data_IF_830542936197
#
_entry.id   IF_830542936197
#
_cell.length_a   1.000
_cell.length_b   1.000
_cell.length_c   1.000
_cell.angle_alpha   90.00
_cell.angle_beta   90.00
_cell.angle_gamma   90.00
#
_symmetry.space_group_name_H-M   'P 1'
#
loop_
_entity.id
_entity.type
_entity.pdbx_description
1 polymer ?
#
# COMPACT_ATOMS: atom_id res chain seq x y z
N UNK A 1 -2.17 -2.63 13.13
CA UNK A 1 -2.31 -1.15 12.30
C UNK A 1 -1.15 0.07 13.08
N UNK A 2 -1.03 0.99 12.66
CA UNK A 2 -0.36 2.04 13.24
C UNK A 2 -1.49 3.11 13.40
N UNK A 3 -1.36 3.26 14.40
CA UNK A 3 -2.03 4.02 15.46
C UNK A 3 -2.49 5.55 14.88
N UNK A 4 -1.16 5.80 14.34
CA UNK A 4 -1.33 7.59 13.61
C UNK A 4 -1.23 7.65 12.33
N UNK A 5 -1.90 6.70 11.97
CA UNK A 5 -2.92 6.36 10.24
C UNK A 5 -4.78 6.02 10.87
N UNK A 6 -5.51 6.65 10.28
CA UNK A 6 -7.00 6.38 10.85
C UNK A 6 -7.05 4.69 9.98
N UNK A 7 -7.94 4.14 10.06
CA UNK A 7 -8.39 3.28 9.89
C UNK A 7 -8.60 3.20 7.96
N UNK A 8 -7.83 2.37 6.99
CA UNK A 8 -7.81 2.55 5.93
C UNK A 8 -9.32 2.23 4.91
N UNK A 9 -9.73 2.60 4.10
CA UNK A 9 -10.42 1.60 3.27
C UNK A 9 -10.71 0.27 3.26
N UNK A 10 -11.44 -0.22 3.53
CA UNK A 10 -11.34 -2.29 3.49
C UNK A 10 -10.79 -3.02 4.78
N UNK A 11 -9.91 -2.10 5.33
CA UNK A 11 -8.98 -2.54 6.38
C UNK A 11 -9.61 -3.42 7.23
N UNK A 12 -11.16 -3.29 8.23
CA UNK A 12 -11.41 -3.95 8.75
C UNK A 12 -12.13 -5.66 8.00
N UNK A 13 -12.45 -5.15 6.59
CA UNK A 13 -13.18 -6.68 6.70
C UNK A 13 -11.63 -7.04 5.46
N UNK A 14 -10.58 -6.58 5.20
CA UNK A 14 -9.11 -7.40 5.42
C UNK A 14 -8.80 -7.96 6.29
N UNK A 15 -8.99 -7.63 7.35
CA UNK A 15 -8.71 -8.19 8.48
C UNK A 15 -9.46 -9.40 9.31
N UNK A 16 -10.93 -9.36 9.30
CA UNK A 16 -12.03 -9.84 9.06
C UNK A 16 -11.25 -11.35 8.29
N UNK A 17 -11.43 -11.19 6.71
CA UNK A 17 -11.48 -12.15 5.88
C UNK A 17 -9.89 -13.00 6.33
N UNK A 18 -8.97 -12.24 6.54
CA UNK A 18 -7.51 -12.97 7.11
C UNK A 18 -8.07 -14.05 8.38
N UNK A 19 -8.90 -13.32 9.09
CA UNK A 19 -8.83 -14.26 10.64
C UNK A 19 -9.73 -15.48 10.14
N UNK A 20 -10.35 -15.37 9.00
CA UNK A 20 -11.87 -16.49 8.46
C UNK A 20 -10.72 -17.41 7.80
N UNK A 21 -9.79 -16.84 7.11
CA UNK A 21 -8.76 -17.82 6.35
C UNK A 21 -7.93 -18.50 7.66
N UNK A 22 -7.21 -18.02 8.45
CA UNK A 22 -6.14 -18.73 9.71
C UNK A 22 -6.75 -18.20 11.01
N UNK A 23 -8.13 -18.69 11.37
CA UNK A 23 -8.50 -18.42 12.80
C UNK A 23 -7.29 -18.75 13.86
N UNK A 24 -7.28 -18.28 14.98
CA UNK A 24 -6.30 -18.51 15.93
C UNK A 24 -6.17 -20.31 16.63
N UNK A 25 -4.84 -20.80 16.34
CA UNK A 25 -4.45 -22.33 16.70
C UNK A 25 -4.43 -22.54 15.02
N UNK A 26 -5.04 -21.89 14.00
CA UNK A 26 -4.48 -23.20 12.90
C UNK A 26 -2.90 -22.89 12.61
N UNK A 27 -3.14 -24.48 12.27
CA UNK A 27 -1.17 -24.36 11.55
C UNK A 27 -1.11 -23.97 10.34
N UNK A 28 -0.15 -23.78 10.40
CA UNK A 28 0.75 -22.70 9.22
C UNK A 28 2.16 -23.12 8.68
N UNK A 29 2.35 -23.55 7.62
CA UNK A 29 3.54 -23.37 7.17
C UNK A 29 4.25 -21.63 6.41
N UNK A 30 5.25 -21.57 7.26
CA UNK A 30 5.71 -20.29 6.05
C UNK A 30 7.17 -20.72 5.90
N UNK A 31 7.34 -20.10 4.37
CA UNK A 31 8.12 -19.63 3.42
C UNK A 31 9.03 -18.56 3.24
N UNK A 32 10.12 -18.85 3.29
CA UNK A 32 10.49 -17.36 3.19
C UNK A 32 11.50 -17.36 1.80
N UNK A 33 11.35 -15.82 1.21
CA UNK A 33 12.03 -15.76 -0.08
C UNK A 33 13.47 -15.59 0.30
N UNK A 34 14.10 -14.78 -0.73
CA UNK A 34 15.88 -14.29 -0.20
C UNK A 34 15.93 -13.65 0.81
N UNK A 35 14.96 -12.64 1.14
CA UNK A 35 15.42 -12.01 2.57
C UNK A 35 14.42 -12.29 3.83
N UNK A 36 14.44 -13.04 4.63
CA UNK A 36 13.29 -13.76 5.75
C UNK A 36 12.69 -12.19 6.56
N UNK A 37 13.22 -11.44 6.65
CA UNK A 37 12.98 -9.77 7.70
C UNK A 37 12.96 -8.75 6.84
N UNK A 38 12.43 -7.81 7.56
CA UNK A 38 12.63 -6.73 6.75
C UNK A 38 13.44 -5.71 7.40
N UNK A 39 13.69 -4.38 7.15
CA UNK A 39 14.09 -3.10 7.59
C UNK A 39 13.80 -3.25 9.15
N UNK A 40 12.74 -3.57 9.50
CA UNK A 40 11.76 -3.29 11.10
C UNK A 40 12.21 -4.69 11.69
N UNK A 41 12.89 -5.43 11.41
CA UNK A 41 12.77 -6.77 12.07
C UNK A 41 11.51 -7.71 11.90
N UNK A 42 10.81 -7.24 10.84
CA UNK A 42 9.00 -8.17 10.56
C UNK A 42 10.11 -9.34 9.53
N UNK A 43 9.20 -10.35 10.06
CA UNK A 43 9.28 -11.55 9.67
C UNK A 43 8.65 -11.43 7.72
N UNK A 44 8.81 -11.52 7.06
CA UNK A 44 8.87 -11.40 5.69
C UNK A 44 8.22 -13.00 5.34
N UNK A 45 7.77 -13.35 4.25
CA UNK A 45 6.96 -15.28 4.73
C UNK A 45 6.17 -15.17 3.54
N UNK A 46 5.65 -16.38 2.68
CA UNK A 46 4.57 -16.99 1.89
C UNK A 46 3.90 -18.23 3.43
N UNK A 47 2.72 -17.33 3.67
CA UNK A 47 2.16 -18.47 4.58
C UNK A 47 1.32 -19.34 3.67
N UNK A 48 1.44 -20.72 4.15
CA UNK A 48 0.20 -21.90 3.73
C UNK A 48 -0.40 -22.47 4.71
N UNK A 49 -1.48 -22.73 4.66
CA UNK A 49 -2.87 -23.31 5.70
C UNK A 49 -1.79 -24.98 5.42
N UNK A 50 -1.43 -25.02 6.99
CA UNK A 50 -0.71 -26.50 6.67
C UNK A 50 -2.27 -27.87 6.14
N UNK A 51 -3.01 -27.72 6.77
CA UNK A 51 -3.73 -28.79 6.42
C UNK A 51 -4.14 -28.96 5.10
N UNK A 52 -4.23 -28.03 4.25
CA UNK A 52 -5.05 -28.05 2.85
C UNK A 52 -3.96 -27.72 1.88
N UNK A 53 -2.81 -26.98 2.01
CA UNK A 53 -1.87 -26.03 1.63
C UNK A 53 -1.98 -25.10 0.83
N UNK A 54 -3.25 -24.28 1.11
CA UNK A 54 -3.60 -23.05 0.85
C UNK A 54 -3.13 -21.70 0.77
N UNK A 55 -2.35 -21.59 -0.13
CA UNK A 55 -1.85 -20.08 -0.44
C UNK A 55 -2.43 -18.76 0.15
N UNK A 56 -2.15 -18.56 1.23
CA UNK A 56 -3.07 -17.36 1.90
C UNK A 56 -2.87 -16.38 1.35
N UNK A 57 -1.35 -15.86 1.22
CA UNK A 57 -1.47 -14.06 0.90
C UNK A 57 -1.76 -14.67 -0.61
N UNK A 58 -1.68 -15.32 -1.62
CA UNK A 58 -2.48 -15.34 -3.02
C UNK A 58 -3.77 -15.67 -2.66
N UNK A 59 -4.68 -15.69 -1.75
CA UNK A 59 -5.83 -15.87 -1.82
C UNK A 59 -6.60 -14.72 -1.23
N UNK A 60 -5.87 -13.99 -0.29
CA UNK A 60 -6.28 -12.54 0.16
C UNK A 60 -6.05 -11.17 -1.18
N UNK A 61 -5.29 -11.35 -2.07
CA UNK A 61 -4.75 -10.71 -3.28
C UNK A 61 -6.21 -11.11 -4.34
N UNK A 62 -6.60 -12.67 -4.41
CA UNK A 62 -7.01 -12.66 -5.09
C UNK A 62 -8.86 -12.76 -5.05
N UNK A 63 -9.37 -12.37 -3.69
CA UNK A 63 -10.36 -11.92 -3.45
C UNK A 63 -10.85 -10.12 -2.93
N UNK A 64 -9.28 -9.63 -3.43
CA UNK A 64 -9.16 -8.19 -3.39
C UNK A 64 -9.55 -7.53 -2.13
N UNK A 65 -8.67 -8.46 -1.00
CA UNK A 65 -8.59 -8.26 0.49
C UNK A 65 -7.30 -7.28 0.52
N UNK A 66 -6.27 -7.51 -0.31
CA UNK A 66 -5.37 -7.10 -0.56
C UNK A 66 -4.87 -6.68 -1.48
N UNK A 67 -3.66 -5.82 -2.18
CA UNK A 67 -3.05 -5.54 -3.13
C UNK A 67 -1.83 -5.97 -2.67
N UNK A 68 -0.76 -5.62 -4.50
CA UNK A 68 0.42 -6.40 -4.69
C UNK A 68 1.05 -5.18 -4.43
N UNK A 69 2.43 -5.43 -3.31
CA UNK A 69 3.42 -4.24 -3.14
C UNK A 69 4.64 -5.56 -3.53
N UNK A 70 5.35 -5.24 -4.87
CA UNK A 70 7.13 -5.66 -4.93
C UNK A 70 7.96 -5.37 -4.37
N UNK A 71 9.07 -5.90 -3.84
CA UNK A 71 9.99 -5.24 -3.20
C UNK A 71 10.97 -6.60 -3.25
N UNK A 72 11.85 -5.85 -4.20
CA UNK A 72 13.20 -7.25 -4.40
C UNK A 72 13.89 -7.11 -3.56
N UNK A 73 14.71 -7.97 -2.82
CA UNK A 73 14.84 -9.42 -3.85
C UNK A 73 13.78 -10.29 -3.68
N UNK A 74 12.77 -10.31 -2.44
CA UNK A 74 11.85 -11.07 -2.63
C UNK A 74 10.75 -11.30 -3.68
N UNK A 75 11.19 -12.01 -4.45
CA UNK A 75 10.05 -11.96 -5.98
C UNK A 75 9.42 -13.05 -6.44
N UNK A 76 9.57 -14.36 -6.08
CA UNK A 76 9.59 -15.54 -6.49
C UNK A 76 7.51 -16.08 -6.49
N UNK A 77 6.48 -15.35 -6.47
CA UNK A 77 5.47 -15.19 -6.89
C UNK A 77 5.10 -13.70 -7.38
N UNK A 78 6.29 -13.34 -7.96
CA UNK A 78 5.68 -11.60 -8.37
C UNK A 78 4.45 -11.91 -9.46
N UNK A 79 5.14 -12.86 -10.48
CA UNK A 79 4.00 -13.18 -11.51
C UNK A 79 2.51 -13.31 -11.42
N UNK A 80 2.76 -14.26 -10.20
CA UNK A 80 1.49 -14.90 -9.72
C UNK A 80 0.38 -13.54 -9.22
N UNK A 81 1.41 -13.20 -8.27
CA UNK A 81 0.81 -11.63 -7.75
C UNK A 81 0.23 -10.96 -8.64
N UNK A 82 0.95 -10.75 -9.74
CA UNK A 82 0.55 -9.77 -10.23
C UNK A 82 -0.69 -9.70 -11.62
N UNK A 83 -0.91 -11.02 -11.75
CA UNK A 83 -1.81 -11.50 -12.36
C UNK A 83 -2.80 -11.72 -11.66
N UNK A 84 -3.12 -12.22 -10.41
CA UNK A 84 -4.36 -12.41 -8.96
C UNK A 84 -4.84 -10.69 -8.59
N UNK A 85 -4.01 -9.62 -8.86
CA UNK A 85 -4.19 -8.52 -8.66
C UNK A 85 -4.85 -7.80 -9.76
N UNK A 86 -4.36 -8.50 -11.00
CA UNK A 86 -5.46 -7.68 -12.12
C UNK A 86 -7.00 -8.15 -12.32
N UNK A 87 -7.18 -9.80 -12.25
CA UNK A 87 -8.08 -10.30 -12.20
C UNK A 87 -9.18 -10.17 -11.08
N UNK A 88 -8.70 -9.77 -9.85
CA UNK A 88 -9.45 -9.10 -8.56
C UNK A 88 -9.76 -7.15 -8.74
N UNK A 89 -9.02 -7.08 -10.04
CA UNK A 89 -9.19 -5.51 -10.37
C UNK A 89 -10.55 -5.65 -11.32
N UNK A 90 -10.05 -6.43 -12.19
CA UNK A 90 -11.01 -6.33 -13.31
C UNK A 90 -12.41 -6.81 -12.82
N UNK A 91 -12.58 -7.67 -11.49
CA UNK A 91 -13.55 -8.45 -11.46
C UNK A 91 -14.45 -7.10 -10.11
N UNK A 92 -13.73 -6.34 -10.02
CA UNK A 92 -13.96 -5.66 -9.36
C UNK A 92 -13.91 -6.13 -7.31
N UNK A 93 -13.28 -6.43 -6.76
CA UNK A 93 -13.44 -7.12 -5.98
C UNK A 93 -12.96 -6.79 -4.90
N UNK A 94 -13.67 -7.01 -3.77
CA UNK A 94 -13.40 -6.36 -2.50
C UNK A 94 -12.76 -4.64 -2.55
N UNK A 95 -11.81 -4.41 -1.93
CA UNK A 95 -10.95 -3.01 -2.40
C UNK A 95 -11.25 -2.17 -3.62
N UNK A 96 -11.27 -3.35 -4.27
CA UNK A 96 -11.18 -3.05 -5.73
C UNK A 96 -12.90 -2.31 -6.68
N UNK A 97 -13.92 -2.63 -5.84
CA UNK A 97 -14.98 -2.40 -6.00
C UNK A 97 -15.54 -1.09 -4.64
N UNK A 98 -15.27 -1.48 -3.39
CA UNK A 98 -14.96 -0.35 -2.54
C UNK A 98 -14.58 0.52 -2.12
N UNK A 99 -13.38 0.78 -2.35
CA UNK A 99 -12.51 1.84 -2.39
C UNK A 99 -11.93 2.16 -3.67
N UNK A 100 -12.07 1.87 -4.81
CA UNK A 100 -11.18 1.50 -6.07
C UNK A 100 -10.10 1.77 -6.33
N UNK A 101 -9.44 0.88 -5.10
CA UNK A 101 -8.10 0.34 -5.26
C UNK A 101 -7.68 0.73 -3.97
N UNK A 102 -6.31 0.35 -3.63
CA UNK A 102 -5.17 0.96 -2.57
C UNK A 102 -4.78 1.99 -2.64
N UNK A 103 -5.15 3.03 -3.82
CA UNK A 103 -4.60 4.65 -3.80
C UNK A 103 -5.87 5.45 -4.01
N UNK A 104 -7.09 5.01 -4.06
CA UNK A 104 -7.99 5.84 -3.65
C UNK A 104 -8.41 6.33 -2.04
N UNK A 105 -8.14 8.11 -2.14
CA UNK A 105 -8.43 8.71 -0.89
C UNK A 105 -9.51 8.46 -0.60
N UNK A 106 -9.72 8.55 1.09
CA UNK A 106 -11.38 9.02 1.74
C UNK A 106 -11.10 10.18 1.29
N UNK A 107 -12.57 9.74 -0.17
CA UNK A 107 -12.97 10.89 -0.92
C UNK A 107 -13.60 11.58 0.54
N UNK A 108 -14.02 11.49 1.51
CA UNK A 108 -14.43 12.39 2.76
C UNK A 108 -13.57 12.96 3.39
N UNK A 109 -12.26 12.78 3.19
CA UNK A 109 -11.22 13.79 4.04
C UNK A 109 -11.07 14.70 2.72
N UNK A 110 -10.98 15.86 3.36
CA UNK A 110 -10.46 17.16 2.79
C UNK A 110 -9.40 17.28 2.50
N UNK A 111 -8.66 17.21 0.89
CA UNK A 111 -7.59 17.66 0.53
C UNK A 111 -6.99 18.80 1.49
N UNK A 112 -5.45 17.88 1.58
CA UNK A 112 -4.54 19.62 2.14
C UNK A 112 -4.13 20.21 1.13
N UNK A 113 -4.19 21.34 1.30
CA UNK A 113 -3.53 22.86 0.44
C UNK A 113 -3.00 23.58 1.15
N UNK A 114 -1.86 24.26 1.03
CA UNK A 114 -1.03 24.81 1.66
C UNK A 114 -1.69 26.13 1.52
N UNK A 115 -1.71 27.61 2.23
CA UNK A 115 -2.10 28.43 2.79
C UNK A 115 -1.64 29.37 1.38
N UNK A 116 -2.03 30.37 0.82
CA UNK A 116 -1.43 31.67 0.05
C UNK A 116 -0.16 31.72 0.32
N UNK A 117 1.15 31.81 -0.28
CA UNK A 117 2.42 31.93 0.07
C UNK A 117 3.18 31.00 0.99
N UNK A 118 2.47 29.70 1.01
CA UNK A 118 2.87 29.18 2.38
C UNK A 118 3.64 27.84 1.76
N UNK A 119 4.09 27.81 0.30
CA UNK A 119 4.21 26.37 -0.57
C UNK A 119 5.61 26.19 0.29
N UNK A 120 6.10 24.87 -0.09
CA UNK A 120 7.49 24.30 0.77
C UNK A 120 7.89 24.10 -1.19
N UNK A 121 9.23 24.92 -0.46
CA UNK A 121 10.17 25.37 -1.58
C UNK A 121 11.31 24.09 -2.17
N UNK A 122 10.85 22.94 -1.66
CA UNK A 122 11.16 21.69 -1.93
C UNK A 122 10.46 21.24 -3.68
N UNK A 123 9.02 21.80 -3.61
CA UNK A 123 8.50 21.50 -4.54
C UNK A 123 8.20 22.41 -5.77
N UNK A 124 8.49 22.05 -7.05
CA UNK A 124 8.65 23.13 -7.79
C UNK A 124 7.04 22.40 -9.14
N UNK A 125 6.66 23.31 -9.48
CA UNK A 125 4.91 22.92 -10.22
C UNK A 125 3.92 22.93 -9.65
N UNK A 126 4.01 22.56 -7.91
CA UNK A 126 2.75 22.33 -7.15
C UNK A 126 3.00 22.85 -5.41
N UNK A 127 1.91 23.56 -5.51
CA UNK A 127 1.97 24.43 -4.08
C UNK A 127 1.39 22.80 -3.00
N UNK A 128 2.73 22.81 -2.29
CA UNK A 128 2.18 21.46 -1.25
C UNK A 128 2.80 22.20 -0.02
N UNK A 129 1.64 22.12 1.20
CA UNK A 129 2.14 22.69 2.57
C UNK A 129 3.74 22.23 2.87
N UNK A 130 4.27 23.42 3.67
CA UNK A 130 5.60 22.81 4.47
C UNK A 130 5.21 21.83 5.32
N UNK A 131 6.13 21.06 5.48
CA UNK A 131 6.24 19.88 6.93
C UNK A 131 6.68 20.45 7.86
N UNK A 132 6.68 20.34 9.32
CA UNK A 132 5.12 18.79 9.25
C UNK A 132 4.10 19.09 9.15
N UNK A 133 3.01 18.85 8.56
CA UNK A 133 2.80 17.30 8.90
C UNK A 133 3.59 16.24 7.67
N UNK A 134 3.88 15.13 7.93
CA UNK A 134 3.80 14.22 7.42
C UNK A 134 2.97 13.57 5.97
N UNK A 135 2.64 14.18 4.35
CA UNK A 135 1.89 14.30 3.73
C UNK A 135 1.87 12.82 3.04
N UNK A 136 0.93 12.01 2.49
CA UNK A 136 0.99 11.64 1.35
C UNK A 136 0.57 11.89 -0.17
N UNK A 137 0.83 11.26 -1.37
CA UNK A 137 0.13 11.78 -2.14
C UNK A 137 -1.52 11.45 -2.56
N UNK A 138 -1.64 10.81 -1.52
CA UNK A 138 -3.40 10.37 -1.53
C UNK A 138 -3.84 11.83 -0.88
N UNK A 139 -3.03 12.81 -0.38
CA UNK A 139 -4.04 13.97 0.66
C UNK A 139 -3.97 14.88 -0.21
N UNK A 140 -3.05 14.70 -1.32
CA UNK A 140 -3.00 16.17 -1.90
C UNK A 140 -3.16 16.04 -3.57
N UNK A 141 -3.76 17.36 -3.46
CA UNK A 141 -4.32 17.44 -5.38
C UNK A 141 -3.03 17.08 -6.33
N UNK A 142 -2.14 17.70 -6.23
CA UNK A 142 -0.98 17.79 -6.85
C UNK A 142 -0.55 16.15 -7.53
N UNK A 143 0.01 16.19 -8.91
CA UNK A 143 0.47 15.15 -9.64
C UNK A 143 1.58 15.74 -10.21
N UNK A 144 2.48 14.72 -10.70
CA UNK A 144 4.07 14.52 -11.64
C UNK A 144 4.43 16.36 -10.87
N UNK A 145 4.71 16.43 -10.10
CA UNK A 145 5.36 17.62 -9.78
C UNK A 145 6.76 17.49 -9.43
N UNK A 146 7.70 18.80 -9.73
CA UNK A 146 9.11 18.22 -9.65
C UNK A 146 9.85 18.41 -8.15
N UNK A 147 10.96 17.51 -7.46
CA UNK A 147 11.08 17.58 -6.42
C UNK A 147 12.60 18.43 -6.41
N UNK A 148 12.53 19.46 -6.50
CA UNK A 148 13.81 20.43 -6.45
C UNK A 148 14.69 20.78 -5.37
N UNK A 149 13.98 19.98 -4.12
CA UNK A 149 15.26 19.97 -2.59
C UNK A 149 15.03 18.77 -1.79
N UNK A 150 14.66 18.39 -0.38
CA UNK A 150 15.15 17.81 -0.11
C UNK A 150 14.11 16.64 0.10
N UNK A 151 13.18 16.72 -0.34
CA UNK A 151 11.58 15.77 -0.02
C UNK A 151 11.29 15.43 1.13
N UNK A 152 10.82 16.62 1.75
CA UNK A 152 10.70 16.28 3.30
C UNK A 152 9.29 15.41 3.56
N UNK A 153 8.56 14.86 2.61
CA UNK A 153 7.79 14.21 2.32
C UNK A 153 7.69 12.74 1.71
N UNK A 154 8.71 12.68 1.24
CA UNK A 154 8.77 11.57 0.34
C UNK A 154 8.25 10.85 -0.37
N UNK A 155 7.39 12.27 -1.49
CA UNK A 155 6.98 11.78 -2.18
C UNK A 155 7.35 11.66 -3.85
N UNK A 156 8.89 11.47 -3.45
CA UNK A 156 9.99 10.78 -4.84
C UNK A 156 10.01 9.42 -3.87
N UNK A 157 9.73 8.44 -4.51
CA UNK A 157 10.03 7.24 -4.07
C UNK A 157 11.10 6.51 -4.65
N UNK A 158 11.02 6.75 -6.31
CA UNK A 158 11.78 6.13 -7.18
C UNK A 158 13.09 6.93 -7.37
N UNK A 159 13.09 8.42 -6.80
CA UNK A 159 14.26 9.13 -6.57
C UNK A 159 14.81 9.79 -8.01
N UNK A 160 13.24 9.54 -8.82
CA UNK A 160 13.42 10.38 -10.33
C UNK A 160 13.34 11.64 -9.85
N UNK A 161 13.12 12.30 -9.47
CA UNK A 161 12.74 13.96 -9.54
C UNK A 161 11.58 14.35 -9.88
N UNK A 162 10.95 12.92 -10.19
CA UNK A 162 9.15 13.42 -10.25
C UNK A 162 7.62 12.91 -9.20
N UNK A 163 7.55 13.54 -8.38
CA UNK A 163 6.58 13.11 -6.76
C UNK A 163 5.26 12.68 -7.71
N UNK A 164 5.00 11.92 -6.94
CA UNK A 164 3.48 11.60 -6.98
C UNK A 164 2.98 11.45 -8.71
N UNK A 165 3.64 10.04 -8.88
CA UNK A 165 3.34 9.91 -10.48
C UNK A 165 2.13 9.14 -10.48
N UNK A 166 1.19 9.76 -11.71
CA UNK A 166 0.14 8.94 -11.35
C UNK A 166 -0.24 7.41 -12.27
#
# INVERSE_FOLDING_TARGET
KDPRKGVQCFGPEASAAHLALIPPGTEIVLVNDVEPRDRFGRSLAYVYRARDGLFINAELVRQGFAFVSTYPPNVAHVNEFVQLNADARNAGLGLWDACGGPSRRDTNKPLVTAPPGACDPNYEGACIPSYPPDLDCGEIAARNFMVVGSDPHRFDANHDKVACVG
#
